data_IF_016306771991
#
_entry.id   IF_016306771991
#
_cell.length_a   1.000
_cell.length_b   1.000
_cell.length_c   1.000
_cell.angle_alpha   90.00
_cell.angle_beta   90.00
_cell.angle_gamma   90.00
#
_symmetry.space_group_name_H-M   'P 1'
#
loop_
_entity.id
_entity.type
_entity.pdbx_description
1 polymer ?
#
# COMPACT_ATOMS: atom_id res chain seq x y z
N UNK A 1 -8.32 -1.03 6.07
CA UNK A 1 -9.03 0.88 6.38
C UNK A 1 -8.17 1.23 5.05
N UNK A 2 -8.79 1.82 4.19
CA UNK A 2 -8.36 2.37 3.01
C UNK A 2 -7.35 3.67 3.66
N UNK A 3 -6.20 4.06 2.91
CA UNK A 3 -5.75 5.06 2.95
C UNK A 3 -5.55 5.80 1.80
N UNK A 4 -6.32 6.06 0.71
CA UNK A 4 -6.37 6.51 -0.37
C UNK A 4 -7.10 8.17 -0.05
N UNK A 5 -6.43 8.99 -0.30
CA UNK A 5 -7.14 10.29 -0.35
C UNK A 5 -8.01 10.51 -1.28
N UNK A 6 -9.08 11.52 -1.60
CA UNK A 6 -10.04 11.13 -2.30
C UNK A 6 -10.00 11.65 -3.79
N UNK A 7 -8.29 11.63 -4.48
CA UNK A 7 -7.83 12.10 -5.54
C UNK A 7 -8.18 10.40 -6.23
N UNK A 8 -8.23 9.39 -5.88
CA UNK A 8 -8.45 8.31 -6.74
C UNK A 8 -9.67 7.59 -7.22
N UNK A 9 -10.87 8.39 -6.36
CA UNK A 9 -12.20 8.58 -7.16
C UNK A 9 -12.34 9.19 -8.26
N UNK A 10 -11.46 9.85 -9.32
CA UNK A 10 -11.24 10.81 -9.76
C UNK A 10 -10.83 9.56 -11.54
N UNK A 11 -10.26 9.24 -11.16
CA UNK A 11 -9.75 7.91 -12.33
C UNK A 11 -11.05 6.80 -12.57
N UNK A 12 -11.56 6.81 -11.58
CA UNK A 12 -12.73 5.76 -11.79
C UNK A 12 -14.44 7.20 -12.11
N UNK A 13 -13.89 8.06 -12.56
CA UNK A 13 -14.71 8.89 -13.17
C UNK A 13 -15.53 9.73 -11.64
N UNK A 14 -15.13 9.62 -10.73
CA UNK A 14 -15.80 9.65 -9.29
C UNK A 14 -14.99 11.25 -8.24
N UNK A 15 -15.75 12.39 -8.26
CA UNK A 15 -15.18 13.49 -8.35
C UNK A 15 -15.22 14.26 -6.60
N UNK A 16 -14.80 13.87 -6.14
CA UNK A 16 -15.12 13.52 -4.16
C UNK A 16 -14.03 13.69 -3.20
N UNK A 17 -13.22 15.20 -2.61
CA UNK A 17 -12.31 15.17 -1.85
C UNK A 17 -12.84 14.48 -0.65
N UNK A 18 -12.35 12.80 -0.43
CA UNK A 18 -12.63 12.38 0.94
C UNK A 18 -10.70 12.18 1.61
N UNK A 19 -11.48 12.89 2.84
CA UNK A 19 -10.26 12.52 3.65
C UNK A 19 -10.25 11.08 4.39
N UNK A 20 -10.14 10.00 3.67
CA UNK A 20 -10.54 8.41 4.20
C UNK A 20 -9.44 7.85 4.82
N UNK A 21 -8.82 8.35 6.06
CA UNK A 21 -7.77 7.81 6.43
C UNK A 21 -8.66 7.47 7.73
N UNK A 22 -8.61 6.17 7.55
CA UNK A 22 -9.46 4.72 8.70
C UNK A 22 -10.62 4.47 8.03
N UNK A 23 -11.31 4.31 7.03
CA UNK A 23 -12.43 3.80 6.45
C UNK A 23 -12.47 2.91 5.81
N UNK A 24 -13.48 2.06 5.72
CA UNK A 24 -13.49 0.85 5.34
C UNK A 24 -14.07 0.70 3.57
N UNK A 25 -14.10 0.35 2.32
CA UNK A 25 -14.60 0.85 1.41
C UNK A 25 -16.15 0.34 1.94
N UNK A 26 -17.02 0.00 2.91
CA UNK A 26 -18.35 -0.02 2.82
C UNK A 26 -18.59 1.64 3.59
N UNK A 27 -17.89 1.67 4.72
CA UNK A 27 -17.54 3.40 5.04
C UNK A 27 -18.11 4.63 4.04
N UNK A 28 -17.07 4.16 3.08
CA UNK A 28 -16.32 4.79 1.96
C UNK A 28 -17.34 5.22 1.15
N UNK A 29 -18.41 3.78 0.78
CA UNK A 29 -19.58 3.97 0.15
C UNK A 29 -21.35 4.74 0.66
N UNK A 30 -21.04 4.80 2.23
CA UNK A 30 -21.86 5.27 3.12
C UNK A 30 -21.99 6.68 2.95
N UNK A 31 -20.65 6.69 3.21
CA UNK A 31 -20.65 8.65 3.58
C UNK A 31 -20.69 9.43 2.10
N UNK A 32 -20.58 8.66 0.92
CA UNK A 32 -20.30 8.82 -0.73
C UNK A 32 -22.10 10.01 -1.05
N UNK A 33 -21.80 11.18 -0.92
CA UNK A 33 -22.05 12.16 -1.22
C UNK A 33 -23.00 12.11 -2.59
N UNK A 34 -24.02 11.37 -3.02
CA UNK A 34 -24.17 11.15 -4.12
C UNK A 34 -25.63 11.92 -4.75
N UNK A 35 -26.07 13.14 -3.59
CA UNK A 35 -27.03 13.94 -3.69
C UNK A 35 -26.80 15.27 -4.68
N UNK A 36 -25.78 15.59 -4.75
CA UNK A 36 -25.58 16.16 -6.19
C UNK A 36 -24.77 15.91 -7.83
N UNK A 37 -25.35 14.55 -7.66
CA UNK A 37 -25.09 13.94 -8.96
C UNK A 37 -26.33 14.17 -9.46
N UNK A 38 -26.48 14.38 -11.11
CA UNK A 38 -27.64 13.84 -12.07
C UNK A 38 -27.79 12.46 -11.72
N UNK A 39 -29.07 11.65 -12.10
CA UNK A 39 -29.49 10.54 -12.72
C UNK A 39 -28.84 9.52 -13.54
N UNK A 40 -28.52 10.03 -14.68
CA UNK A 40 -27.51 9.72 -15.54
C UNK A 40 -25.83 9.30 -15.11
N UNK A 41 -25.64 10.04 -14.61
CA UNK A 41 -23.92 10.20 -13.58
C UNK A 41 -23.95 8.97 -12.75
N UNK A 42 -25.50 8.52 -11.99
CA UNK A 42 -25.61 7.56 -10.97
C UNK A 42 -26.00 6.36 -11.77
N UNK A 43 -26.80 5.71 -12.83
CA UNK A 43 -26.55 5.32 -13.51
C UNK A 43 -25.41 4.29 -13.97
N UNK A 44 -25.37 3.41 -13.13
CA UNK A 44 -24.58 2.11 -13.75
C UNK A 44 -23.25 2.08 -12.12
N UNK A 45 -23.81 2.98 -11.20
CA UNK A 45 -23.12 3.18 -9.81
C UNK A 45 -23.69 2.10 -9.18
N UNK A 46 -23.02 1.07 -9.31
CA UNK A 46 -23.00 -0.51 -8.18
C UNK A 46 -21.71 -0.51 -7.16
N UNK A 47 -22.87 -0.57 -5.84
CA UNK A 47 -22.16 -0.67 -4.27
C UNK A 47 -20.96 -1.83 -4.59
N UNK A 48 -21.22 -3.09 -5.32
CA UNK A 48 -20.10 -4.24 -5.25
C UNK A 48 -18.87 -3.61 -6.16
N UNK A 49 -19.23 -2.83 -7.02
CA UNK A 49 -18.21 -2.84 -8.01
C UNK A 49 -17.10 -1.51 -7.64
N UNK A 50 -18.03 -0.62 -6.53
CA UNK A 50 -16.95 0.28 -5.91
C UNK A 50 -16.56 -0.14 -5.04
N UNK A 51 -16.65 -1.03 -4.63
CA UNK A 51 -16.25 -1.41 -3.29
C UNK A 51 -15.17 -2.43 -3.71
N UNK A 52 -15.82 -3.24 -4.43
CA UNK A 52 -14.26 -4.48 -5.11
C UNK A 52 -12.99 -3.31 -5.62
N UNK A 53 -13.19 -2.20 -6.57
CA UNK A 53 -11.98 -1.41 -6.44
C UNK A 53 -11.44 -0.19 -5.64
N UNK A 54 -12.26 0.00 -5.04
CA UNK A 54 -11.42 0.64 -3.96
C UNK A 54 -11.03 -0.54 -2.67
N UNK A 55 -11.08 -1.36 -2.45
CA UNK A 55 -10.17 -2.06 -2.13
C UNK A 55 -9.10 -2.63 -2.92
N UNK A 56 -8.84 -3.01 -3.82
CA UNK A 56 -8.32 -3.11 -4.95
C UNK A 56 -7.18 -2.08 -4.83
N UNK A 57 -7.65 -0.99 -5.23
CA UNK A 57 -6.32 0.12 -5.18
C UNK A 57 -5.69 0.54 -3.88
N UNK A 58 -6.74 0.38 -2.54
CA UNK A 58 -6.21 0.24 -1.49
C UNK A 58 -4.88 -1.18 -1.57
N UNK A 59 -5.09 -1.71 -1.79
CA UNK A 59 -4.03 -3.00 -1.70
C UNK A 59 -3.17 -2.77 -2.41
N UNK A 60 -3.13 -1.94 -3.74
CA UNK A 60 -1.83 -1.64 -4.86
C UNK A 60 -1.05 -0.59 -4.09
N UNK A 61 -2.03 0.58 -3.38
CA UNK A 61 -1.22 1.90 -2.92
C UNK A 61 -0.22 1.18 -1.87
N UNK A 62 -0.86 -0.10 -0.61
CA UNK A 62 -0.30 -0.40 0.92
C UNK A 62 1.19 -1.16 -0.27
N UNK A 63 1.47 -2.14 -1.15
CA UNK A 63 1.91 -2.69 -1.91
C UNK A 63 3.16 -1.55 -2.39
N UNK A 64 2.63 -0.84 -2.88
CA UNK A 64 3.41 0.92 -3.09
C UNK A 64 4.59 0.76 -2.00
N UNK A 65 3.53 0.80 -0.98
CA UNK A 65 4.74 1.88 0.61
C UNK A 65 5.42 0.37 0.34
N UNK A 66 5.21 -0.72 0.65
CA UNK A 66 5.59 -1.61 1.37
C UNK A 66 7.04 -1.79 0.30
N UNK A 67 7.23 -1.92 -0.92
CA UNK A 67 8.22 -2.03 -2.04
C UNK A 67 8.83 -0.77 -2.06
N UNK A 68 8.84 0.76 -1.58
CA UNK A 68 9.54 1.48 -1.58
C UNK A 68 10.44 1.49 -0.08
N UNK A 69 9.39 1.30 0.80
CA UNK A 69 10.46 1.11 2.18
C UNK A 69 11.53 -0.18 2.14
N UNK A 70 11.16 -1.50 1.12
CA UNK A 70 12.03 -2.51 1.31
C UNK A 70 12.97 -2.09 0.54
N UNK A 71 12.93 -1.28 -0.79
CA UNK A 71 13.99 -0.73 -1.91
C UNK A 71 15.05 0.39 -0.82
N UNK A 72 14.45 1.23 0.36
CA UNK A 72 14.78 2.36 0.83
C UNK A 72 16.06 1.20 1.80
N UNK A 73 15.39 0.65 2.47
CA UNK A 73 16.20 -0.65 3.38
C UNK A 73 17.67 -1.26 2.77
N UNK A 74 17.00 -1.80 1.55
CA UNK A 74 17.80 -2.36 0.73
C UNK A 74 19.24 -1.13 0.22
N UNK A 75 18.97 -0.34 -0.12
CA UNK A 75 19.88 0.68 -0.55
C UNK A 75 20.66 1.07 0.72
N UNK A 76 20.01 1.37 2.11
CA UNK A 76 20.96 1.42 3.14
C UNK A 76 21.84 0.36 3.79
N UNK A 77 21.38 -1.36 3.36
CA UNK A 77 22.39 -2.35 3.65
C UNK A 77 23.32 -2.37 2.73
N UNK A 78 22.99 -2.06 1.53
CA UNK A 78 23.93 -1.90 -0.43
C UNK A 78 25.41 -2.23 -0.24
N UNK A 79 26.28 -1.21 0.64
CA UNK A 79 27.77 -1.23 0.86
C UNK A 79 28.02 -2.00 1.98
N UNK A 80 27.38 -2.71 2.33
CA UNK A 80 27.84 -4.54 3.30
C UNK A 80 28.19 -5.46 2.39
N UNK A 81 27.60 -5.44 1.25
CA UNK A 81 27.38 -6.30 0.11
C UNK A 81 28.86 -6.03 -0.83
N UNK A 82 29.50 -4.68 -0.41
CA UNK A 82 30.61 -4.80 -1.33
C UNK A 82 31.73 -5.46 -0.92
N UNK A 83 32.55 -5.75 -2.29
CA UNK A 83 33.68 -6.91 -2.12
C UNK A 83 34.59 -6.50 -1.03
N UNK A 84 34.84 -5.39 -0.85
CA UNK A 84 35.99 -4.52 0.01
C UNK A 84 35.39 -4.40 1.54
N UNK A 85 34.35 -4.87 1.96
CA UNK A 85 33.69 -4.97 3.16
C UNK A 85 34.28 -6.61 3.97
N UNK A 86 34.76 -6.10 5.22
CA UNK A 86 34.86 -7.16 6.02
C UNK A 86 34.75 -6.69 6.78
N UNK A 87 32.90 -7.66 7.09
CA UNK A 87 32.66 -8.03 8.62
C UNK A 87 32.27 -9.26 9.00
N UNK A 88 32.39 -9.71 10.28
CA UNK A 88 32.49 -10.90 11.16
C UNK A 88 30.75 -11.68 10.66
N UNK A 89 29.75 -10.65 10.96
CA UNK A 89 28.68 -11.08 10.45
C UNK A 89 27.62 -10.52 9.38
N UNK A 90 28.40 -10.76 8.04
CA UNK A 90 28.05 -10.30 6.77
C UNK A 90 27.10 -11.56 6.39
N UNK A 91 26.95 -12.59 7.06
CA UNK A 91 25.65 -13.77 6.70
C UNK A 91 24.22 -13.03 7.91
N UNK A 92 24.64 -12.57 8.61
CA UNK A 92 23.08 -11.78 9.73
C UNK A 92 22.52 -11.00 8.21
N UNK A 93 23.65 -10.10 7.56
CA UNK A 93 23.15 -8.86 6.48
C UNK A 93 22.44 -9.67 5.52
N UNK A 94 23.22 -10.74 4.78
CA UNK A 94 22.69 -11.43 3.93
C UNK A 94 21.09 -12.21 4.15
N UNK A 95 21.00 -12.55 5.77
CA UNK A 95 19.56 -13.07 5.77
C UNK A 95 18.69 -11.64 5.93
N UNK A 96 19.19 -10.90 6.49
CA UNK A 96 18.43 -9.34 6.21
C UNK A 96 17.71 -8.99 5.42
N UNK A 97 18.60 -8.59 3.81
CA UNK A 97 18.19 -8.54 2.88
C UNK A 97 17.28 -9.42 1.93
N UNK A 98 17.42 -10.65 2.66
CA UNK A 98 16.93 -11.70 1.37
C UNK A 98 15.45 -11.44 2.68
N UNK A 99 15.44 -11.26 3.89
CA UNK A 99 13.88 -11.33 4.33
C UNK A 99 13.45 -10.28 3.67
N UNK A 100 13.75 -8.98 3.46
CA UNK A 100 13.35 -8.06 2.68
C UNK A 100 12.89 -7.75 1.21
N UNK A 101 13.94 -8.80 0.62
CA UNK A 101 13.21 -8.72 -0.41
C UNK A 101 11.95 -10.07 -0.74
N UNK A 102 11.72 -10.83 0.50
CA UNK A 102 10.42 -11.74 0.51
C UNK A 102 9.03 -11.19 0.86
N UNK A 103 9.62 -9.72 1.11
CA UNK A 103 8.27 -9.07 1.93
C UNK A 103 6.80 -8.96 1.37
N UNK A 104 7.16 -8.64 -0.38
CA UNK A 104 5.85 -8.69 -1.24
C UNK A 104 5.39 -10.02 -1.38
N UNK A 105 5.81 -10.87 -1.24
CA UNK A 105 4.97 -12.21 -1.40
C UNK A 105 4.34 -12.97 0.09
N UNK A 106 5.15 -12.35 1.34
CA UNK A 106 5.06 -12.68 2.36
C UNK A 106 3.98 -11.95 3.09
N UNK A 107 3.35 -10.84 3.19
CA UNK A 107 3.04 -9.84 3.89
C UNK A 107 1.60 -10.39 3.54
N UNK A 108 0.69 -10.62 3.89
CA UNK A 108 -0.79 -10.77 4.21
C UNK A 108 -1.49 -9.67 4.82
N UNK A 109 -0.85 -8.85 5.62
CA UNK A 109 -2.07 -7.93 5.89
C UNK A 109 -0.81 -6.54 5.68
N UNK A 110 -1.36 -5.42 4.39
CA UNK A 110 -0.52 -4.57 4.18
C UNK A 110 -0.49 -3.29 4.79
N UNK A 111 -1.56 -3.57 5.88
CA UNK A 111 -1.81 -2.05 7.02
C UNK A 111 -0.65 -2.60 8.23
N UNK A 112 0.00 -3.78 8.03
CA UNK A 112 0.44 -3.97 9.64
C UNK A 112 1.81 -4.88 8.97
N UNK A 113 2.60 -4.69 7.91
CA UNK A 113 3.91 -4.95 7.75
C UNK A 113 4.98 -4.84 8.84
N UNK A 114 5.66 -6.02 9.41
CA UNK A 114 6.52 -6.02 10.01
C UNK A 114 8.08 -6.24 9.45
N UNK A 115 8.98 -5.34 9.89
CA UNK A 115 10.37 -5.42 8.76
C UNK A 115 10.89 -6.01 9.50
N UNK A 116 12.32 -7.14 9.16
CA UNK A 116 13.23 -7.45 9.44
C UNK A 116 13.96 -6.66 10.79
N UNK A 117 14.30 -6.83 11.35
CA UNK A 117 15.41 -5.75 12.49
C UNK A 117 16.85 -5.71 11.70
N UNK A 118 17.41 -4.45 11.57
CA UNK A 118 18.97 -4.35 10.89
C UNK A 118 20.02 -5.26 12.18
N UNK A 119 20.88 -5.87 11.17
CA UNK A 119 22.16 -6.48 12.34
C UNK A 119 22.53 -5.01 12.56
N UNK A 120 23.38 -5.47 13.98
CA UNK A 120 24.54 -4.67 14.52
C UNK A 120 26.11 -4.94 14.33
#
# INVERSE_FOLDING_TARGET
MIRATGQYLIELGYIGNWNSDGETAEECWENLDLKNWTPEQIAGINRDTFITRVNALANEQSLTEIRQKRDTLLAESDWVMLSDVVLSNIDEWRTYRQALRDLPQTVTDYNNVTYPQKPS
#
